data_IF_982387613375
#
_entry.id   IF_982387613375
#
_cell.length_a   1.000
_cell.length_b   1.000
_cell.length_c   1.000
_cell.angle_alpha   90.00
_cell.angle_beta   90.00
_cell.angle_gamma   90.00
#
_symmetry.space_group_name_H-M   'P 1'
#
loop_
_entity.id
_entity.type
_entity.pdbx_description
1 polymer ?
#
# COMPACT_ATOMS: atom_id res chain seq x y z
N UNK A 1 -1.96 1.50 -6.60
CA UNK A 1 -2.25 0.07 -5.90
C UNK A 1 -2.62 0.58 -4.26
N UNK A 2 -1.20 0.28 -3.76
CA UNK A 2 -1.28 0.35 -2.26
C UNK A 2 -2.02 1.53 -1.06
N UNK A 3 -1.87 2.41 -1.71
CA UNK A 3 -3.23 3.66 -1.31
C UNK A 3 -4.09 2.86 -1.24
N UNK A 4 -5.16 2.59 -2.24
CA UNK A 4 -6.24 2.24 -2.59
C UNK A 4 -6.61 1.40 -1.48
N UNK A 5 -5.92 0.17 -1.83
CA UNK A 5 -6.13 -0.95 -0.94
C UNK A 5 -6.75 -0.99 0.48
N UNK A 6 -5.71 -0.04 0.77
CA UNK A 6 -6.13 0.35 2.34
C UNK A 6 -6.72 1.57 2.81
N UNK A 7 -7.17 2.41 1.79
CA UNK A 7 -8.24 3.43 2.40
C UNK A 7 -9.27 3.40 2.05
N UNK A 8 -9.73 2.93 0.53
CA UNK A 8 -10.90 2.02 -0.02
C UNK A 8 -11.82 1.85 0.34
N UNK A 9 -11.48 0.47 1.40
CA UNK A 9 -12.12 -0.32 2.19
C UNK A 9 -12.83 0.69 3.74
N UNK A 10 -11.97 1.68 4.03
CA UNK A 10 -12.22 1.87 5.28
C UNK A 10 -12.96 3.62 5.03
N UNK A 11 -13.10 3.98 3.75
CA UNK A 11 -14.10 5.04 3.27
C UNK A 11 -15.43 4.36 2.70
N UNK A 12 -15.25 3.78 2.20
CA UNK A 12 -16.15 2.55 1.42
C UNK A 12 -17.27 2.23 2.53
N UNK A 13 -16.86 1.39 3.46
CA UNK A 13 -17.54 1.08 4.71
C UNK A 13 -17.69 2.04 5.93
N UNK A 14 -17.64 3.59 4.94
CA UNK A 14 -17.61 4.36 6.12
C UNK A 14 -17.17 4.13 8.00
N UNK A 15 -16.13 3.49 8.25
CA UNK A 15 -14.97 3.31 9.09
C UNK A 15 -14.63 4.65 9.39
N UNK A 16 -14.12 5.19 8.28
CA UNK A 16 -13.57 6.44 8.63
C UNK A 16 -14.09 7.33 7.30
N UNK A 17 -14.14 9.16 8.03
CA UNK A 17 -14.68 9.57 7.16
C UNK A 17 -13.99 10.49 5.95
N UNK A 18 -14.58 10.24 4.78
CA UNK A 18 -13.97 10.88 3.58
C UNK A 18 -13.14 12.40 3.47
N UNK A 19 -13.79 12.93 4.31
CA UNK A 19 -12.90 14.06 4.74
C UNK A 19 -11.47 14.13 5.82
N UNK A 20 -11.48 12.96 6.08
CA UNK A 20 -10.56 13.19 7.00
C UNK A 20 -9.00 13.04 6.50
N UNK A 21 -8.26 13.67 6.88
CA UNK A 21 -6.90 13.83 6.33
C UNK A 21 -5.87 12.81 6.54
N UNK A 22 -6.27 12.39 5.19
CA UNK A 22 -5.21 10.87 5.20
C UNK A 22 -3.74 11.70 4.96
N UNK A 23 -2.62 10.26 5.98
CA UNK A 23 -0.95 10.61 5.61
C UNK A 23 -0.84 9.17 5.40
N UNK A 24 0.00 9.60 4.05
CA UNK A 24 0.62 8.25 3.46
C UNK A 24 2.11 8.65 3.29
N UNK A 25 2.60 7.18 3.78
CA UNK A 25 4.13 7.28 3.28
C UNK A 25 4.49 5.94 2.98
N UNK A 26 5.52 6.49 1.37
CA UNK A 26 5.52 4.55 0.30
C UNK A 26 7.34 5.25 0.47
N UNK A 27 7.59 3.56 0.60
CA UNK A 27 8.77 3.84 0.06
C UNK A 27 8.75 2.51 -1.02
N UNK A 28 10.04 2.67 -2.47
CA UNK A 28 9.95 2.11 -3.85
C UNK A 28 11.18 1.95 -3.62
N UNK A 29 11.36 0.75 -4.53
CA UNK A 29 12.85 0.30 -5.07
C UNK A 29 12.74 1.06 -6.61
N UNK A 30 14.05 1.61 -6.72
CA UNK A 30 14.13 2.37 -8.12
C UNK A 30 13.36 1.87 -9.47
N UNK A 31 13.38 1.09 -9.81
CA UNK A 31 12.75 0.76 -10.83
C UNK A 31 11.45 1.11 -11.07
N UNK A 32 10.74 1.67 -9.86
CA UNK A 32 9.57 2.65 -10.04
C UNK A 32 9.74 3.93 -11.14
N UNK A 33 10.74 4.34 -11.09
CA UNK A 33 10.59 5.48 -11.64
C UNK A 33 11.36 5.20 -13.20
N UNK A 34 11.16 4.00 -13.82
CA UNK A 34 11.69 3.92 -15.26
C UNK A 34 13.05 4.04 -15.57
N UNK A 35 13.16 3.61 -16.71
CA UNK A 35 14.43 4.18 -17.57
C UNK A 35 15.78 5.39 -16.86
N UNK A 36 15.00 6.52 -16.52
CA UNK A 36 15.63 7.55 -15.89
C UNK A 36 16.07 7.53 -14.50
N UNK A 37 15.50 6.71 -13.68
CA UNK A 37 15.38 6.74 -12.56
C UNK A 37 16.83 5.98 -12.43
N UNK A 38 16.55 4.26 -13.12
CA UNK A 38 17.28 3.70 -13.18
C UNK A 38 18.96 4.03 -13.25
N UNK A 39 19.19 4.90 -14.35
CA UNK A 39 20.35 5.47 -14.95
C UNK A 39 20.69 6.30 -13.62
N UNK A 40 20.07 7.09 -13.50
CA UNK A 40 20.56 7.81 -12.38
C UNK A 40 21.07 7.17 -10.73
N UNK A 41 20.36 6.14 -10.59
CA UNK A 41 20.96 5.22 -9.54
C UNK A 41 22.02 4.74 -9.89
N UNK A 42 21.82 3.92 -11.04
CA UNK A 42 23.44 3.55 -11.47
C UNK A 42 24.56 4.61 -11.53
N UNK A 43 24.22 5.96 -11.44
CA UNK A 43 25.58 6.71 -11.67
C UNK A 43 25.45 7.45 -10.33
N UNK A 44 24.93 7.52 -9.37
CA UNK A 44 24.67 8.36 -8.13
C UNK A 44 24.50 7.28 -7.15
N UNK A 45 24.37 6.15 -6.75
CA UNK A 45 24.45 5.28 -6.18
C UNK A 45 23.44 5.63 -5.09
N UNK A 46 22.53 6.67 -4.82
CA UNK A 46 21.98 7.26 -3.86
C UNK A 46 21.27 6.44 -3.17
N UNK A 47 21.43 6.74 -1.65
CA UNK A 47 20.99 5.65 -0.57
C UNK A 47 19.37 5.61 -0.40
N UNK A 48 19.09 6.51 -0.54
CA UNK A 48 17.39 6.90 -0.16
C UNK A 48 16.99 8.94 -0.58
N UNK A 49 16.02 9.12 -1.14
CA UNK A 49 15.30 10.26 -1.02
C UNK A 49 13.85 10.15 -0.89
N UNK A 50 13.50 11.73 -0.43
CA UNK A 50 12.02 11.95 -0.93
C UNK A 50 11.94 12.77 -2.15
N UNK A 51 10.90 12.67 -2.94
CA UNK A 51 10.89 13.25 -3.86
C UNK A 51 8.98 14.21 -3.87
N UNK A 52 8.54 14.67 -4.74
CA UNK A 52 7.41 15.81 -4.97
C UNK A 52 6.99 15.74 -3.75
N UNK A 53 8.31 17.15 -2.72
CA UNK A 53 7.72 17.67 -2.02
C UNK A 53 6.95 18.52 -1.83
N UNK A 54 6.38 18.87 -3.22
CA UNK A 54 5.42 20.41 -3.06
C UNK A 54 3.73 19.95 -2.82
N UNK A 55 3.56 18.16 -2.38
CA UNK A 55 2.67 17.52 -1.89
C UNK A 55 1.72 17.89 -3.14
N UNK A 56 2.33 17.36 -4.36
CA UNK A 56 1.47 17.16 -5.59
C UNK A 56 2.13 15.98 -6.75
N UNK A 57 1.67 15.25 -6.25
CA UNK A 57 2.57 13.48 -6.57
C UNK A 57 1.25 13.44 -7.62
N UNK A 58 1.66 13.08 -8.73
CA UNK A 58 0.58 12.90 -9.63
C UNK A 58 -0.20 11.76 -9.66
N UNK A 59 -0.27 10.73 -8.51
CA UNK A 59 -1.37 9.59 -8.51
C UNK A 59 -2.42 10.30 -7.38
N UNK A 60 -2.25 11.36 -6.67
CA UNK A 60 -2.88 12.16 -5.75
C UNK A 60 -4.57 12.56 -6.21
N UNK A 61 -4.75 12.45 -7.25
CA UNK A 61 -6.37 12.64 -8.16
C UNK A 61 -6.72 11.08 -8.09
N UNK A 62 -6.00 10.28 -8.69
CA UNK A 62 -6.33 8.76 -8.58
C UNK A 62 -6.92 8.22 -7.09
N UNK A 63 -5.78 8.66 -5.94
CA UNK A 63 -5.80 7.81 -5.00
C UNK A 63 -7.42 8.59 -4.40
N UNK A 64 -7.51 10.19 -4.25
CA UNK A 64 -8.85 11.11 -4.21
C UNK A 64 -9.91 10.35 -4.77
N UNK A 65 -10.03 10.03 -6.18
CA UNK A 65 -11.18 9.79 -7.01
C UNK A 65 -11.66 8.47 -6.42
N UNK A 66 -10.96 7.35 -6.27
CA UNK A 66 -11.03 6.12 -6.37
C UNK A 66 -11.35 5.93 -4.98
N UNK A 67 -11.01 6.73 -3.72
CA UNK A 67 -11.02 6.44 -2.30
C UNK A 67 -12.60 7.66 -1.93
N UNK A 68 -12.66 8.06 -2.53
CA UNK A 68 -13.84 8.75 -2.68
C UNK A 68 -14.08 10.27 -1.50
N UNK A 69 -12.35 10.64 -1.61
CA UNK A 69 -12.04 11.19 -0.41
C UNK A 69 -12.18 13.32 -0.93
N UNK A 70 -12.95 13.72 -0.16
CA UNK A 70 -12.93 15.19 -0.15
C UNK A 70 -11.51 15.94 -0.21
N UNK A 71 -10.84 15.34 0.45
CA UNK A 71 -9.12 16.00 0.76
C UNK A 71 -7.89 15.36 -0.08
N UNK A 72 -6.90 15.90 -0.66
CA UNK A 72 -6.45 14.99 -1.01
C UNK A 72 -5.01 14.99 0.06
N UNK A 73 -4.84 13.29 -0.03
CA UNK A 73 -4.03 13.15 1.13
C UNK A 73 -2.59 13.70 1.46
N UNK A 74 -2.19 13.68 2.26
CA UNK A 74 -0.27 13.75 2.77
C UNK A 74 0.02 12.54 2.15
N UNK A 75 0.82 13.16 1.02
CA UNK A 75 1.61 11.24 0.45
C UNK A 75 2.77 12.06 -0.06
N UNK A 76 3.99 11.52 1.42
CA UNK A 76 5.38 11.77 1.26
C UNK A 76 5.80 10.02 0.55
N UNK A 77 6.34 10.01 -1.01
CA UNK A 77 7.32 9.28 -1.41
C UNK A 77 8.59 9.01 -1.35
N UNK A 78 9.04 7.99 -1.21
CA UNK A 78 10.39 8.00 -1.20
C UNK A 78 10.86 6.67 -2.27
N UNK A 79 12.24 6.72 -2.39
CA UNK A 79 13.11 5.70 -3.02
C UNK A 79 14.08 5.39 -2.34
N UNK A 80 14.69 4.03 -2.37
CA UNK A 80 15.27 3.63 -1.89
C UNK A 80 16.40 2.60 -2.61
N UNK A 81 17.64 2.89 -2.59
CA UNK A 81 18.84 1.57 -3.14
C UNK A 81 18.52 0.46 -2.93
N UNK A 82 17.35 0.10 -3.67
CA UNK A 82 17.13 -1.39 -3.87
C UNK A 82 16.47 -1.78 -5.62
N UNK A 83 16.43 -2.30 -5.82
CA UNK A 83 15.44 -2.47 -7.09
C UNK A 83 14.13 -2.23 -7.39
N UNK A 84 13.82 -3.65 -6.05
CA UNK A 84 12.01 -3.90 -6.80
C UNK A 84 11.87 -3.91 -5.51
N UNK A 85 10.06 -3.86 -5.65
CA UNK A 85 9.48 -3.65 -4.15
C UNK A 85 8.83 -2.44 -3.29
N UNK A 86 7.69 -2.60 -2.99
CA UNK A 86 7.43 -1.24 -2.53
C UNK A 86 6.41 -1.32 -0.80
N UNK A 87 6.84 -0.37 0.12
CA UNK A 87 5.63 -0.66 0.95
C UNK A 87 4.81 0.71 1.20
N UNK A 88 3.56 0.98 1.75
CA UNK A 88 3.21 2.19 1.37
C UNK A 88 2.15 1.63 2.91
N UNK A 89 2.79 2.98 3.58
CA UNK A 89 1.73 2.83 4.97
C UNK A 89 0.70 4.22 5.07
N UNK A 90 -0.15 3.79 6.18
CA UNK A 90 -1.08 4.38 6.40
C UNK A 90 -1.39 5.09 7.59
N UNK A 91 -1.14 6.14 7.87
CA UNK A 91 -0.82 6.04 9.57
C UNK A 91 -2.45 6.77 9.88
N UNK A 92 -2.86 5.99 11.25
CA UNK A 92 -4.34 6.23 11.72
C UNK A 92 -3.99 6.35 13.60
N UNK A 93 -4.98 6.64 13.78
CA UNK A 93 -5.39 6.41 15.47
C UNK A 93 -6.86 5.79 15.56
N UNK A 94 -6.67 4.91 16.68
CA UNK A 94 -8.16 4.95 17.11
C UNK A 94 -9.70 5.57 16.94
N UNK A 95 -9.00 6.69 17.31
CA UNK A 95 -9.90 8.15 17.14
C UNK A 95 -10.23 8.52 16.05
N UNK A 96 -9.75 8.41 14.55
CA UNK A 96 -9.69 8.68 13.46
C UNK A 96 -11.04 7.64 12.86
N UNK A 97 -11.42 6.96 13.81
CA UNK A 97 -12.61 5.81 13.10
C UNK A 97 -13.87 6.61 13.68
N UNK A 98 -15.07 6.39 12.63
CA UNK A 98 -16.13 7.24 13.08
C UNK A 98 -17.05 6.45 14.43
N UNK A 99 -16.69 5.30 14.98
CA UNK A 99 -17.05 4.69 15.61
C UNK A 99 -16.07 3.95 16.76
N UNK A 100 -16.50 3.50 17.89
CA UNK A 100 -15.59 3.09 18.84
C UNK A 100 -15.18 1.59 18.41
N UNK A 101 -13.68 1.53 17.75
CA UNK A 101 -13.08 0.46 17.01
C UNK A 101 -12.50 -0.19 18.21
N UNK A 102 -12.14 -1.19 18.23
CA UNK A 102 -10.76 -2.01 18.59
C UNK A 102 -9.68 -2.48 17.41
N UNK A 103 -8.76 -2.71 17.91
CA UNK A 103 -7.79 -3.30 16.76
C UNK A 103 -7.83 -4.32 16.07
N UNK A 104 -9.11 -5.25 17.00
CA UNK A 104 -9.50 -6.78 16.51
C UNK A 104 -10.34 -5.96 15.59
N UNK A 105 -11.15 -5.73 16.15
CA UNK A 105 -12.45 -5.73 14.55
C UNK A 105 -11.93 -4.67 13.35
N UNK A 106 -10.47 -3.97 13.34
CA UNK A 106 -10.02 -3.51 12.58
C UNK A 106 -9.44 -4.76 11.72
N UNK A 107 -8.05 -5.74 12.41
CA UNK A 107 -8.17 -6.27 11.71
C UNK A 107 -9.06 -7.53 10.86
N UNK A 108 -9.88 -7.72 11.88
CA UNK A 108 -10.84 -8.59 11.23
C UNK A 108 -11.35 -8.12 10.49
N UNK A 109 -11.99 -7.02 10.09
CA UNK A 109 -12.23 -6.05 9.07
C UNK A 109 -12.06 -6.12 7.72
N UNK A 110 -10.20 -5.82 7.65
CA UNK A 110 -9.59 -6.10 6.85
C UNK A 110 -9.59 -7.89 6.10
N UNK A 111 -9.73 -8.81 6.91
CA UNK A 111 -9.74 -10.32 6.64
C UNK A 111 -10.86 -10.83 6.05
N UNK A 112 -11.83 -9.82 6.24
CA UNK A 112 -13.28 -10.32 6.11
C UNK A 112 -13.87 -9.64 4.35
N UNK A 113 -12.87 -8.15 4.65
CA UNK A 113 -13.08 -7.90 3.24
C UNK A 113 -12.06 -8.40 1.62
N UNK A 114 -11.40 -8.77 2.28
CA UNK A 114 -10.64 -9.09 1.86
C UNK A 114 -10.09 -10.79 1.54
N UNK A 115 -11.52 -11.18 2.30
CA UNK A 115 -10.84 -13.27 2.26
C UNK A 115 -11.40 -14.04 0.64
N UNK A 116 -11.87 -13.33 -0.09
CA UNK A 116 -12.46 -13.88 -1.50
C UNK A 116 -11.60 -13.29 -2.30
N UNK A 117 -10.40 -12.16 -2.00
CA UNK A 117 -9.69 -11.88 -3.30
C UNK A 117 -8.37 -12.84 -3.19
N UNK A 118 -8.17 -12.71 -4.57
CA UNK A 118 -6.86 -13.50 -4.87
C UNK A 118 -5.76 -13.40 -4.47
N UNK A 119 -5.47 -12.31 -4.73
CA UNK A 119 -3.78 -11.78 -4.99
C UNK A 119 -3.73 -10.65 -2.95
N UNK A 120 -5.31 -10.87 -2.30
CA UNK A 120 -4.36 -9.80 -1.19
C UNK A 120 -4.74 -10.21 -0.41
N UNK A 121 -3.54 -10.48 0.82
CA UNK A 121 -3.69 -10.94 1.78
C UNK A 121 -3.18 -10.39 3.05
N UNK A 122 -4.14 -10.42 4.10
CA UNK A 122 -4.37 -9.88 4.89
C UNK A 122 -3.70 -10.81 6.42
N UNK A 123 -2.34 -10.16 6.87
CA UNK A 123 -1.60 -11.15 7.60
C UNK A 123 -2.00 -10.55 9.18
N UNK A 124 -2.31 -11.72 10.28
CA UNK A 124 -1.86 -11.38 11.38
C UNK A 124 -0.83 -11.10 12.18
N UNK A 125 -0.69 -10.14 13.33
CA UNK A 125 0.74 -9.84 13.95
C UNK A 125 1.53 -10.92 13.66
N UNK A 126 0.95 -12.01 14.66
CA UNK A 126 1.85 -13.01 15.02
C UNK A 126 2.16 -13.79 13.33
N UNK A 127 1.95 -13.72 12.01
CA UNK A 127 1.84 -14.10 10.90
C UNK A 127 2.97 -13.43 9.93
N UNK A 128 2.81 -11.93 10.62
CA UNK A 128 3.72 -10.83 10.10
C UNK A 128 5.44 -11.48 9.71
N UNK A 129 5.81 -11.31 8.47
CA UNK A 129 7.81 -11.77 8.64
C UNK A 129 8.36 -11.00 8.78
N UNK A 130 9.17 -11.08 9.28
CA UNK A 130 10.21 -9.88 10.29
C UNK A 130 11.37 -10.62 9.55
N UNK A 131 12.04 -10.95 8.98
CA UNK A 131 13.68 -11.11 8.74
C UNK A 131 14.39 -10.41 9.41
N UNK A 132 15.15 -10.80 10.45
CA UNK A 132 15.87 -10.22 11.12
C UNK A 132 15.62 -9.15 12.30
N UNK A 133 14.06 -9.09 12.68
CA UNK A 133 13.39 -8.36 13.24
C UNK A 133 12.95 -6.76 12.21
N UNK A 134 13.06 -6.94 11.49
CA UNK A 134 12.88 -5.80 10.42
C UNK A 134 12.01 -6.12 9.04
N UNK A 135 10.95 -5.17 9.15
CA UNK A 135 9.95 -5.00 7.95
C UNK A 135 10.62 -4.50 6.77
N UNK A 136 10.47 -5.19 5.39
CA UNK A 136 11.36 -5.46 4.45
C UNK A 136 10.73 -5.28 3.12
N UNK A 137 10.75 -4.19 2.31
CA UNK A 137 9.92 -4.05 1.11
C UNK A 137 10.15 -4.74 0.02
N UNK A 138 10.89 -5.72 -0.03
CA UNK A 138 11.18 -7.31 -0.90
C UNK A 138 10.82 -8.17 -0.32
N UNK A 139 9.80 -8.30 0.39
CA UNK A 139 9.43 -10.02 0.80
C UNK A 139 8.64 -10.40 -0.27
N UNK A 140 8.11 -9.88 -0.67
CA UNK A 140 6.87 -10.53 -2.23
C UNK A 140 7.18 -10.15 -3.55
N UNK A 141 8.46 -9.77 -3.87
CA UNK A 141 8.77 -9.33 -5.18
C UNK A 141 8.40 -10.62 -6.00
N UNK A 142 8.47 -10.39 -7.28
CA UNK A 142 8.14 -11.70 -8.62
C UNK A 142 6.59 -11.79 -8.03
N UNK A 143 5.73 -11.33 -7.58
CA UNK A 143 4.36 -11.60 -7.34
C UNK A 143 3.68 -10.59 -7.98
N UNK A 144 2.07 -11.18 -7.92
CA UNK A 144 0.80 -10.14 -8.14
C UNK A 144 0.26 -9.75 -6.75
N UNK A 145 0.98 -10.74 -5.77
CA UNK A 145 0.31 -10.54 -4.47
C UNK A 145 0.65 -9.28 -3.21
N UNK A 146 -0.65 -8.90 -2.98
CA UNK A 146 -0.18 -7.74 -1.71
C UNK A 146 -0.65 -8.17 -0.18
N UNK A 147 0.78 -7.83 0.27
CA UNK A 147 0.13 -8.00 1.94
C UNK A 147 -0.22 -6.86 2.45
N UNK A 148 -1.41 -7.02 3.09
CA UNK A 148 -1.71 -5.98 4.05
C UNK A 148 -1.54 -6.43 5.45
N UNK A 149 -0.56 -5.70 6.02
CA UNK A 149 -0.18 -5.77 7.78
C UNK A 149 -0.63 -4.74 8.69
N UNK A 150 -1.34 -5.00 9.96
CA UNK A 150 -1.50 -4.06 10.93
C UNK A 150 -0.85 -3.95 11.91
N UNK A 151 0.47 -2.77 12.01
CA UNK A 151 0.93 -2.99 13.10
C UNK A 151 -0.09 -1.76 14.18
N UNK A 152 0.41 -1.75 15.32
CA UNK A 152 -0.37 -1.48 16.84
C UNK A 152 0.23 -1.05 17.61
N UNK A 153 0.21 0.19 18.42
CA UNK A 153 0.94 0.43 19.49
C UNK A 153 -0.75 0.52 20.67
N UNK A 154 -1.08 -0.93 21.43
CA UNK A 154 -2.40 -0.75 22.17
C UNK A 154 -2.12 0.50 23.81
N UNK A 155 -1.11 0.96 24.01
CA UNK A 155 -0.97 1.82 25.09
C UNK A 155 -1.73 3.10 24.38
N UNK A 156 -1.13 3.68 22.65
CA UNK A 156 -1.15 5.21 22.48
C UNK A 156 -3.00 5.14 21.98
N UNK A 157 -2.73 4.09 21.35
CA UNK A 157 -4.07 3.81 20.24
C UNK A 157 -4.40 4.06 18.54
N UNK A 158 -2.56 3.83 18.65
CA UNK A 158 -2.44 3.89 17.23
C UNK A 158 -1.64 2.78 16.42
N UNK A 159 -1.97 3.05 15.18
CA UNK A 159 -1.81 2.06 14.52
C UNK A 159 -1.25 2.20 12.62
N UNK A 160 -0.50 1.58 12.06
CA UNK A 160 -0.35 1.28 10.86
C UNK A 160 -0.92 0.83 10.06
N UNK A 161 -0.78 0.76 8.99
CA UNK A 161 -1.64 0.12 7.84
C UNK A 161 -0.90 -0.08 6.82
N UNK A 162 -0.12 -1.13 6.62
CA UNK A 162 0.69 -1.24 5.39
C UNK A 162 0.31 -2.16 4.56
N UNK A 163 0.99 -1.79 3.18
CA UNK A 163 0.67 -2.65 2.12
C UNK A 163 1.54 -3.15 1.44
N UNK A 164 2.31 -4.19 1.20
CA UNK A 164 3.72 -4.56 0.72
C UNK A 164 3.40 -5.32 -0.55
N UNK A 165 4.08 -4.70 -1.70
CA UNK A 165 3.63 -5.62 -2.93
C UNK A 165 5.16 -5.15 -4.01
N UNK A 166 5.20 -5.88 -4.73
CA UNK A 166 6.41 -5.65 -5.83
C UNK A 166 5.83 -4.41 -6.56
N UNK A 167 6.44 -3.57 -6.83
CA UNK A 167 6.45 -2.33 -7.70
C UNK A 167 6.66 -2.32 -8.87
N UNK A 168 6.78 -3.52 -10.04
CA UNK A 168 6.90 -3.85 -11.15
C UNK A 168 5.70 -5.04 -11.49
N UNK A 169 5.64 -5.87 -10.34
CA UNK A 169 4.45 -6.81 -10.55
C UNK A 169 2.96 -6.23 -10.37
N UNK A 170 2.37 -5.81 -8.86
CA UNK A 170 0.99 -5.82 -8.52
C UNK A 170 1.29 -4.28 -8.53
N UNK A 171 1.94 -3.56 -8.77
CA UNK A 171 2.39 -2.05 -8.81
C UNK A 171 2.10 -1.62 -10.36
N UNK A 172 2.39 -2.36 -11.56
CA UNK A 172 2.44 -2.52 -12.88
C UNK A 172 1.92 -3.40 -13.68
N UNK A 173 2.51 -4.03 -14.19
CA UNK A 173 2.40 -4.98 -15.70
C UNK A 173 1.61 -6.64 -14.99
N UNK A 174 1.84 -6.67 -14.26
CA UNK A 174 1.25 -8.06 -13.51
C UNK A 174 -0.91 -7.10 -13.05
N UNK A 175 -0.72 -6.14 -12.22
CA UNK A 175 -1.95 -5.80 -12.31
C UNK A 175 -3.12 -5.21 -13.93
N UNK A 176 -1.78 -5.04 -14.75
CA UNK A 176 -2.37 -4.74 -15.89
C UNK A 176 -3.28 -6.32 -16.77
N UNK A 177 -2.33 -7.39 -16.71
CA UNK A 177 -2.71 -8.79 -16.64
C UNK A 177 -3.80 -9.04 -16.02
N UNK A 178 -3.94 -9.30 -15.02
CA UNK A 178 -5.14 -9.21 -13.60
C UNK A 178 -6.20 -8.60 -14.53
N UNK A 179 -6.11 -7.13 -14.68
CA UNK A 179 -7.85 -6.50 -15.08
C UNK A 179 -7.59 -7.10 -16.56
N UNK A 180 -6.88 -7.49 -17.45
CA UNK A 180 -6.95 -8.05 -18.53
C UNK A 180 -8.25 -9.40 -18.54
N UNK A 181 -7.32 -10.09 -17.68
CA UNK A 181 -7.86 -11.47 -17.37
C UNK A 181 -9.59 -11.48 -16.90
N UNK A 182 -9.59 -10.30 -16.48
CA UNK A 182 -11.19 -10.07 -15.85
C UNK A 182 -12.21 -9.66 -16.63
N UNK A 183 -11.44 -8.90 -17.27
CA UNK A 183 -12.50 -8.05 -18.36
C UNK A 183 -12.32 -8.91 -19.33
N UNK A 184 -11.94 -9.52 -20.13
CA UNK A 184 -12.08 -10.65 -20.80
C UNK A 184 -12.98 -12.02 -20.29
N UNK A 185 -12.82 -12.39 -19.26
CA UNK A 185 -13.23 -13.62 -18.12
C UNK A 185 -12.69 -14.79 -18.82
N UNK A 186 -11.55 -14.53 -18.60
CA UNK A 186 -10.57 -15.55 -18.54
C UNK A 186 -9.76 -15.86 -16.63
N UNK A 187 -9.10 -16.95 -16.47
CA UNK A 187 -8.74 -17.05 -15.29
C UNK A 187 -8.17 -15.82 -14.62
N UNK A 188 -8.27 -15.28 -13.30
CA UNK A 188 -7.79 -14.17 -12.90
C UNK A 188 -6.35 -14.49 -12.60
N UNK A 189 -5.58 -15.45 -12.84
CA UNK A 189 -4.57 -16.12 -12.17
C UNK A 189 -3.69 -16.16 -13.42
N UNK A 190 -4.31 -15.98 -14.37
CA UNK A 190 -3.62 -16.90 -15.96
C UNK A 190 -2.45 -15.84 -16.27
N UNK A 191 -1.33 -16.15 -16.69
CA UNK A 191 0.11 -16.14 -16.57
C UNK A 191 0.44 -14.78 -15.42
N UNK A 192 -0.21 -15.19 -14.13
CA UNK A 192 0.59 -14.16 -13.08
C UNK A 192 1.39 -15.11 -12.17
#
# INVERSE_FOLDING_TARGET
TGSNLIIFPLTKMGLISCSHQFIIQAVSGFSGGGKKLIEYQNNYNSPFFYYALKLNHKHLPEIKFHCDLENDPIFLPSVANFYQGMIVNLFLSLKDFEKEASFFEIEDFFKNYYQDQQFVNVKSEDNIELPDGFYKPNLIINSNNVEINIFKNTNSGQLIISANFDNLGKGASAAAIQCMNLRFGFDETLGL
#
